data_IF_174443997542
#
_entry.id   IF_174443997542
#
_cell.length_a   1.000
_cell.length_b   1.000
_cell.length_c   1.000
_cell.angle_alpha   90.00
_cell.angle_beta   90.00
_cell.angle_gamma   90.00
#
_symmetry.space_group_name_H-M   'P 1'
#
loop_
_entity.id
_entity.type
_entity.pdbx_description
1 polymer ?
#
# COMPACT_ATOMS: atom_id res chain seq x y z
N UNK A 1 47.07 26.92 -27.37
CA UNK A 1 47.50 25.31 -28.29
C UNK A 1 46.80 24.39 -27.79
N UNK A 2 45.44 23.77 -28.26
CA UNK A 2 44.44 23.83 -29.18
C UNK A 2 42.97 23.86 -29.36
N UNK A 3 42.32 24.81 -29.94
CA UNK A 3 40.88 24.87 -30.16
C UNK A 3 40.55 23.76 -31.39
N UNK A 4 39.17 23.08 -30.62
CA UNK A 4 38.37 22.38 -32.06
C UNK A 4 37.30 23.07 -31.25
N UNK A 5 36.44 23.13 -32.59
CA UNK A 5 35.27 23.92 -33.01
C UNK A 5 34.07 22.63 -33.58
N UNK A 6 32.95 22.97 -32.91
CA UNK A 6 31.46 22.78 -33.37
C UNK A 6 31.40 22.19 -34.47
N UNK A 7 30.37 21.12 -34.43
CA UNK A 7 29.24 20.82 -35.20
C UNK A 7 27.68 20.46 -34.89
N UNK A 8 27.04 21.67 -34.83
CA UNK A 8 25.40 21.46 -34.58
C UNK A 8 24.81 21.41 -35.52
N UNK A 9 23.75 20.06 -35.24
CA UNK A 9 22.53 19.84 -36.47
C UNK A 9 21.56 20.32 -36.20
N UNK A 10 20.80 20.93 -36.89
CA UNK A 10 19.57 21.61 -37.35
C UNK A 10 18.72 20.82 -37.71
N UNK A 11 17.69 20.19 -38.24
CA UNK A 11 16.56 19.54 -39.12
C UNK A 11 15.83 20.50 -39.46
N UNK A 12 15.95 21.48 -40.60
CA UNK A 12 15.00 22.13 -41.59
C UNK A 12 13.82 21.50 -42.28
N UNK A 13 12.68 21.84 -41.37
CA UNK A 13 11.73 21.10 -42.15
C UNK A 13 10.72 21.80 -42.74
N UNK A 14 10.45 22.03 -43.99
CA UNK A 14 9.84 22.76 -44.88
C UNK A 14 8.75 22.31 -45.22
N UNK A 15 7.45 23.59 -45.01
CA UNK A 15 6.12 23.39 -45.18
C UNK A 15 5.59 22.88 -46.82
N UNK A 16 4.80 21.57 -46.60
CA UNK A 16 4.44 21.28 -47.73
C UNK A 16 2.83 21.84 -47.96
N UNK A 17 2.44 22.49 -48.94
CA UNK A 17 1.33 22.95 -49.32
C UNK A 17 0.47 22.33 -49.84
N UNK A 18 -0.92 21.95 -49.46
CA UNK A 18 -2.02 20.80 -50.01
C UNK A 18 -2.82 22.31 -50.54
N UNK A 19 -3.16 22.18 -52.06
CA UNK A 19 -3.85 22.74 -52.76
C UNK A 19 -5.01 21.68 -52.84
N UNK A 20 -6.30 22.62 -52.57
CA UNK A 20 -7.72 22.26 -52.52
C UNK A 20 -7.67 22.01 -54.21
N UNK A 21 -8.55 21.30 -54.61
CA UNK A 21 -9.54 20.58 -55.65
C UNK A 21 -10.81 19.79 -55.63
N UNK A 22 -11.65 20.64 -55.23
CA UNK A 22 -12.83 20.03 -55.66
C UNK A 22 -12.86 19.62 -57.10
N UNK A 23 -13.78 18.66 -57.44
CA UNK A 23 -14.64 18.45 -58.62
C UNK A 23 -16.13 18.40 -58.31
N UNK A 24 -16.88 19.33 -58.78
CA UNK A 24 -17.87 19.21 -59.17
C UNK A 24 -18.34 19.18 -60.93
N UNK A 25 -19.65 18.08 -61.19
CA UNK A 25 -20.17 18.01 -62.82
C UNK A 25 -20.98 17.06 -62.79
N UNK A 26 -22.11 17.07 -62.32
CA UNK A 26 -23.22 17.15 -63.68
C UNK A 26 -23.27 16.32 -65.24
N UNK A 27 -24.40 15.59 -64.55
CA UNK A 27 -25.42 15.04 -66.06
C UNK A 27 -24.72 13.64 -66.60
N UNK A 28 -25.51 12.32 -67.01
CA UNK A 28 -26.31 12.27 -68.32
C UNK A 28 -27.20 11.02 -67.82
N UNK A 29 -28.05 11.02 -68.26
CA UNK A 29 -29.37 10.46 -68.18
C UNK A 29 -29.26 9.10 -68.56
N UNK A 30 -30.02 7.79 -67.93
CA UNK A 30 -30.92 6.67 -68.82
C UNK A 30 -31.56 6.24 -68.09
N UNK A 31 -33.01 6.29 -68.68
CA UNK A 31 -34.03 5.60 -68.54
C UNK A 31 -34.64 4.39 -67.86
N UNK A 32 -35.84 4.77 -67.15
CA UNK A 32 -36.84 3.52 -66.45
C UNK A 32 -37.19 2.56 -67.40
N UNK A 33 -37.90 1.72 -67.45
CA UNK A 33 -38.96 1.42 -67.18
C UNK A 33 -39.53 0.47 -66.16
N UNK A 34 -40.99 0.93 -65.58
CA UNK A 34 -41.91 0.31 -64.75
C UNK A 34 -42.51 -0.62 -65.88
N UNK A 35 -42.58 -1.85 -64.69
CA UNK A 35 -43.85 -2.57 -64.93
C UNK A 35 -44.36 -3.28 -63.47
N UNK A 36 -45.87 -2.93 -63.28
CA UNK A 36 -46.08 -3.46 -62.50
C UNK A 36 -48.00 -4.37 -63.22
N UNK A 37 -48.42 -4.96 -62.13
CA UNK A 37 -48.56 -5.97 -60.93
C UNK A 37 -48.95 -7.07 -60.85
N UNK A 38 -48.73 -8.00 -59.88
CA UNK A 38 -49.93 -9.30 -60.15
C UNK A 38 -50.51 -9.42 -58.27
N UNK A 39 -51.37 -9.73 -58.34
CA UNK A 39 -52.14 -9.40 -57.18
C UNK A 39 -53.11 -10.94 -56.89
N UNK A 40 -53.17 -11.38 -55.84
CA UNK A 40 -54.00 -12.33 -55.29
C UNK A 40 -54.40 -12.18 -53.79
N UNK A 41 -55.18 -11.49 -53.04
CA UNK A 41 -56.19 -12.07 -52.52
C UNK A 41 -56.10 -12.60 -51.31
N UNK A 42 -55.83 -11.75 -50.49
CA UNK A 42 -57.54 -11.30 -49.68
C UNK A 42 -57.92 -12.68 -48.52
N UNK A 43 -58.10 -12.34 -47.50
CA UNK A 43 -58.87 -12.83 -46.51
C UNK A 43 -58.49 -11.61 -45.07
N UNK A 44 -60.09 -10.66 -44.90
CA UNK A 44 -59.71 -9.57 -43.70
C UNK A 44 -60.20 -10.55 -42.54
N UNK A 45 -59.67 -9.85 -41.28
CA UNK A 45 -60.29 -9.88 -40.11
C UNK A 45 -59.56 -9.08 -39.02
N UNK A 46 -60.14 -7.44 -38.69
CA UNK A 46 -59.93 -7.14 -36.73
C UNK A 46 -60.83 -7.21 -36.55
N UNK A 47 -61.44 -7.59 -35.02
CA UNK A 47 -60.37 -6.14 -34.42
C UNK A 47 -59.65 -6.91 -32.84
N UNK A 48 -58.95 -6.11 -32.56
CA UNK A 48 -58.28 -6.01 -31.26
C UNK A 48 -58.88 -6.68 -29.64
N UNK A 49 -57.76 -6.63 -28.92
CA UNK A 49 -56.45 -6.63 -28.61
C UNK A 49 -55.91 -7.84 -27.19
N UNK A 50 -54.61 -7.20 -27.05
CA UNK A 50 -53.82 -8.09 -26.14
C UNK A 50 -53.03 -9.41 -26.13
N UNK A 51 -51.85 -9.57 -25.63
CA UNK A 51 -50.75 -10.41 -25.14
C UNK A 51 -50.08 -11.43 -26.34
N UNK A 52 -48.64 -10.65 -26.20
CA UNK A 52 -47.63 -11.17 -26.94
C UNK A 52 -46.90 -11.64 -25.29
N UNK A 53 -46.46 -12.66 -24.79
CA UNK A 53 -45.23 -12.64 -24.45
C UNK A 53 -43.81 -13.48 -25.45
N UNK A 54 -43.62 -12.32 -26.48
CA UNK A 54 -42.61 -12.82 -26.88
C UNK A 54 -40.85 -12.62 -26.35
N UNK A 55 -40.13 -14.23 -26.36
CA UNK A 55 -38.94 -13.74 -25.68
C UNK A 55 -37.98 -13.21 -26.88
N UNK A 56 -38.00 -12.08 -26.73
CA UNK A 56 -36.27 -11.00 -27.36
C UNK A 56 -36.38 -10.09 -26.47
N UNK A 57 -34.62 -9.74 -26.44
CA UNK A 57 -33.94 -8.53 -26.18
C UNK A 57 -33.54 -8.18 -24.92
N UNK A 58 -33.01 -8.74 -24.03
CA UNK A 58 -32.19 -8.31 -23.16
C UNK A 58 -31.19 -7.46 -23.56
N UNK A 59 -31.33 -5.99 -23.97
CA UNK A 59 -30.06 -5.57 -24.64
C UNK A 59 -29.96 -4.08 -23.19
N UNK A 60 -28.29 -4.63 -23.25
CA UNK A 60 -27.88 -3.87 -21.60
C UNK A 60 -28.53 -2.74 -22.19
N UNK A 61 -28.85 -1.51 -21.60
CA UNK A 61 -28.44 -0.36 -21.14
C UNK A 61 -29.14 -0.14 -19.82
N UNK A 62 -28.85 -1.02 -18.64
CA UNK A 62 -29.16 -0.18 -17.29
C UNK A 62 -27.86 -0.30 -16.57
N UNK A 63 -27.08 -1.15 -17.22
CA UNK A 63 -25.47 -1.01 -16.91
C UNK A 63 -24.08 -0.20 -16.47
N UNK A 64 -24.54 0.83 -16.86
CA UNK A 64 -23.23 2.09 -16.31
C UNK A 64 -23.59 2.90 -14.92
N UNK A 65 -24.83 2.88 -15.09
CA UNK A 65 -24.97 3.67 -13.44
C UNK A 65 -25.02 2.97 -12.68
N UNK A 66 -25.16 1.55 -12.86
CA UNK A 66 -24.63 0.93 -11.61
C UNK A 66 -23.67 0.37 -11.58
N UNK A 67 -22.74 0.11 -12.43
CA UNK A 67 -21.26 0.19 -12.71
C UNK A 67 -20.84 1.06 -11.41
N UNK A 68 -21.05 2.44 -11.85
CA UNK A 68 -20.13 3.85 -11.36
C UNK A 68 -20.90 3.74 -9.94
N UNK A 69 -21.99 3.28 -9.37
CA UNK A 69 -22.12 3.02 -7.79
C UNK A 69 -21.64 2.17 -7.07
N UNK A 70 -21.54 0.90 -7.74
CA UNK A 70 -20.20 0.22 -7.58
C UNK A 70 -19.09 0.42 -7.57
N UNK A 71 -18.50 1.03 -8.28
CA UNK A 71 -17.17 1.69 -8.48
C UNK A 71 -17.17 2.81 -7.28
N UNK A 72 -18.23 3.62 -6.68
CA UNK A 72 -18.40 4.49 -5.91
C UNK A 72 -18.46 3.68 -4.32
N UNK A 73 -19.49 2.62 -4.38
CA UNK A 73 -19.46 1.83 -2.98
C UNK A 73 -17.76 0.77 -2.83
N UNK A 74 -17.08 0.66 -3.59
CA UNK A 74 -15.84 -0.04 -3.17
C UNK A 74 -14.93 0.37 -2.97
N UNK A 75 -14.46 2.22 -3.40
CA UNK A 75 -13.82 2.76 -3.09
C UNK A 75 -13.77 2.94 -1.91
N UNK A 76 -15.15 3.40 -1.30
CA UNK A 76 -15.83 3.85 0.03
C UNK A 76 -15.27 3.06 1.05
N UNK A 77 -15.34 1.64 0.85
CA UNK A 77 -14.73 0.63 1.62
C UNK A 77 -12.87 0.43 1.65
N UNK A 78 -12.28 0.88 0.38
CA UNK A 78 -10.95 1.26 0.58
C UNK A 78 -10.62 2.33 0.89
N UNK A 79 -11.00 3.34 1.19
CA UNK A 79 -11.09 4.76 2.16
C UNK A 79 -11.34 4.52 3.35
N UNK A 80 -12.62 3.74 3.80
CA UNK A 80 -12.35 3.01 5.08
C UNK A 80 -11.14 2.35 5.83
N UNK A 81 -11.02 1.18 4.71
CA UNK A 81 -9.81 0.74 5.56
C UNK A 81 -8.57 1.78 5.37
N UNK A 82 -8.27 2.33 4.24
CA UNK A 82 -6.87 2.97 4.77
C UNK A 82 -7.01 4.30 5.73
N UNK A 83 -8.03 4.73 5.66
CA UNK A 83 -8.33 5.49 7.02
C UNK A 83 -8.06 4.79 8.52
N UNK A 84 -8.23 3.86 8.62
CA UNK A 84 -8.42 2.58 9.66
C UNK A 84 -6.74 2.27 10.22
N UNK A 85 -5.80 2.60 8.70
CA UNK A 85 -4.55 2.06 8.90
C UNK A 85 -4.00 3.47 9.40
N UNK A 86 -4.40 4.51 8.63
CA UNK A 86 -3.51 5.53 9.18
C UNK A 86 -4.04 6.25 10.38
N UNK A 87 -4.99 5.77 11.10
CA UNK A 87 -5.27 5.99 12.24
C UNK A 87 -4.41 5.05 13.30
N UNK A 88 -4.22 3.96 13.35
CA UNK A 88 -3.51 2.85 13.80
C UNK A 88 -2.08 3.52 13.87
N UNK A 89 -1.56 3.75 12.20
CA UNK A 89 -0.40 4.71 12.42
C UNK A 89 0.36 5.74 13.14
N UNK A 90 -1.14 6.69 13.16
CA UNK A 90 -0.84 7.62 14.23
C UNK A 90 -0.58 7.96 15.25
N UNK A 91 -1.11 6.93 16.29
CA UNK A 91 -1.66 6.29 17.68
C UNK A 91 -0.35 5.36 17.95
N UNK A 92 0.16 4.59 17.06
CA UNK A 92 1.46 4.18 17.38
C UNK A 92 0.63 2.30 18.03
N UNK A 93 -0.53 2.36 17.91
CA UNK A 93 -1.28 1.25 18.11
C UNK A 93 -0.93 -0.31 17.00
N UNK A 94 -1.43 -1.21 17.59
CA UNK A 94 -1.31 -2.67 17.08
C UNK A 94 -2.84 -2.64 15.97
N UNK A 95 -2.56 -3.24 15.25
CA UNK A 95 -3.39 -4.08 13.87
C UNK A 95 -4.01 -5.05 14.14
N UNK A 96 -5.58 -4.66 14.23
CA UNK A 96 -6.11 -5.99 14.53
C UNK A 96 -6.36 -6.83 13.39
N UNK A 97 -5.55 -7.90 13.66
CA UNK A 97 -5.88 -9.50 13.24
C UNK A 97 -6.65 -10.09 13.31
N UNK A 98 -7.70 -10.13 11.94
CA UNK A 98 -8.88 -11.09 12.75
C UNK A 98 -8.68 -13.17 12.52
N UNK A 99 -7.07 -13.03 11.74
CA UNK A 99 -6.70 -14.53 11.54
C UNK A 99 -5.99 -14.97 12.07
N UNK A 100 -6.05 -15.57 13.17
CA UNK A 100 -4.96 -16.51 14.23
C UNK A 100 -3.64 -16.56 13.37
N UNK A 101 -2.80 -16.08 13.83
CA UNK A 101 -1.30 -16.00 13.59
C UNK A 101 -0.67 -15.35 12.48
N UNK A 102 -1.13 -14.10 12.19
CA UNK A 102 -0.03 -13.13 10.73
C UNK A 102 -0.24 -11.69 11.62
N UNK A 103 1.00 -11.11 12.22
CA UNK A 103 1.27 -9.74 12.33
C UNK A 103 1.56 -8.86 11.09
N UNK A 104 0.35 -8.03 10.67
CA UNK A 104 0.43 -7.07 9.75
C UNK A 104 1.21 -5.84 10.49
N UNK A 105 1.91 -5.71 11.53
CA UNK A 105 2.44 -5.33 12.64
C UNK A 105 3.76 -4.91 11.99
N UNK A 106 4.68 -5.74 11.53
CA UNK A 106 5.93 -5.86 10.98
C UNK A 106 6.06 -5.05 9.27
N UNK A 107 5.30 -5.28 8.54
CA UNK A 107 4.99 -4.77 7.58
C UNK A 107 4.04 -3.60 7.61
N UNK A 108 3.67 -3.29 8.24
CA UNK A 108 2.79 -1.81 8.39
C UNK A 108 3.57 -0.80 9.24
N UNK A 109 5.31 -1.25 10.08
CA UNK A 109 5.96 -0.64 10.29
C UNK A 109 7.23 -0.60 9.82
N UNK A 110 7.47 -1.85 8.42
CA UNK A 110 8.52 -1.80 7.48
C UNK A 110 8.72 -0.53 6.86
N UNK A 111 9.87 -0.13 5.99
CA UNK A 111 10.26 1.24 5.33
C UNK A 111 9.57 0.68 4.23
N UNK A 112 8.52 -0.07 3.93
CA UNK A 112 7.39 -0.04 2.47
C UNK A 112 6.60 0.51 3.16
N UNK A 113 6.29 0.66 4.23
CA UNK A 113 4.87 1.36 4.78
C UNK A 113 5.04 3.04 4.67
N UNK A 114 6.03 3.24 4.10
CA UNK A 114 6.26 4.81 3.35
C UNK A 114 6.69 5.15 2.74
N UNK A 115 6.07 6.06 1.50
CA UNK A 115 6.45 6.33 -0.08
C UNK A 115 7.16 8.22 0.07
N UNK A 116 8.13 8.22 -0.23
CA UNK A 116 8.62 9.22 -0.05
C UNK A 116 8.79 10.28 0.98
N UNK A 117 8.48 9.53 2.04
CA UNK A 117 8.23 10.24 3.59
C UNK A 117 6.91 10.65 3.81
N UNK A 118 5.91 9.81 2.77
CA UNK A 118 4.69 10.06 3.57
C UNK A 118 4.05 8.74 3.50
N UNK A 119 3.04 8.42 4.70
CA UNK A 119 3.01 7.16 4.97
C UNK A 119 1.88 6.64 4.04
N UNK A 120 2.10 5.51 3.63
CA UNK A 120 1.01 4.76 3.03
C UNK A 120 -0.53 5.03 2.34
N UNK A 121 -0.56 4.29 3.95
CA UNK A 121 -2.25 4.35 3.88
C UNK A 121 -2.57 5.88 3.72
N UNK A 122 -1.93 7.24 3.87
CA UNK A 122 -2.62 8.31 3.50
C UNK A 122 -2.56 8.08 2.00
N UNK A 123 -1.57 8.09 1.42
CA UNK A 123 -1.88 8.00 -0.28
C UNK A 123 -3.15 6.70 -0.81
N UNK A 124 -2.81 5.72 -0.53
CA UNK A 124 -4.48 5.10 -0.52
C UNK A 124 -5.38 5.70 0.09
N UNK A 125 -5.59 6.54 1.08
CA UNK A 125 -6.90 7.27 1.25
C UNK A 125 -6.95 8.46 0.45
N UNK A 126 -6.12 9.22 -0.06
CA UNK A 126 -6.43 9.92 -1.07
C UNK A 126 -6.77 9.25 -2.61
N UNK A 127 -6.24 8.24 -2.46
CA UNK A 127 -6.39 7.72 -4.03
C UNK A 127 -8.32 6.56 -4.36
N UNK A 128 -8.32 6.14 -2.97
CA UNK A 128 -9.55 5.96 -2.98
C UNK A 128 -10.79 6.70 -2.75
N UNK A 129 -10.51 7.96 -2.00
CA UNK A 129 -10.81 8.94 -2.10
C UNK A 129 -11.81 9.44 -3.41
N UNK A 130 -10.66 9.80 -4.16
CA UNK A 130 -10.51 10.55 -5.83
C UNK A 130 -11.86 9.71 -6.37
N UNK A 131 -11.39 8.18 -6.72
CA UNK A 131 -11.65 7.43 -7.28
C UNK A 131 -13.53 7.31 -6.51
N UNK A 132 -13.65 7.22 -5.52
CA UNK A 132 -15.34 7.23 -4.60
C UNK A 132 -15.80 8.58 -5.42
N UNK A 133 -14.96 10.03 -5.51
CA UNK A 133 -15.73 11.28 -5.61
C UNK A 133 -16.02 11.05 -7.37
N UNK A 134 -15.27 10.56 -8.17
CA UNK A 134 -15.19 10.19 -9.85
C UNK A 134 -16.77 9.56 -9.84
N UNK A 135 -16.54 8.13 -8.95
CA UNK A 135 -17.64 7.19 -9.19
C UNK A 135 -19.34 7.75 -8.93
N UNK A 136 -19.33 8.28 -7.97
CA UNK A 136 -20.28 9.42 -7.31
C UNK A 136 -20.54 10.49 -8.39
N UNK A 137 -19.91 11.48 -8.72
CA UNK A 137 -20.35 12.18 -9.60
C UNK A 137 -20.70 11.41 -11.39
N UNK A 138 -19.74 10.45 -11.88
CA UNK A 138 -20.61 9.61 -12.89
C UNK A 138 -22.03 8.97 -12.67
N UNK A 139 -21.86 8.25 -11.49
CA UNK A 139 -23.44 7.91 -11.28
C UNK A 139 -24.56 8.77 -11.10
N UNK A 140 -24.20 10.26 -10.36
CA UNK A 140 -25.30 11.18 -10.47
C UNK A 140 -25.38 12.10 -11.82
N UNK A 141 -24.21 12.09 -12.39
CA UNK A 141 -24.28 13.19 -13.70
C UNK A 141 -24.64 14.53 -12.84
N UNK A 142 -23.24 14.87 -12.08
CA UNK A 142 -23.36 16.06 -11.45
C UNK A 142 -21.69 16.15 -11.24
N UNK A 143 -20.92 16.56 -12.20
CA UNK A 143 -19.84 16.93 -12.60
C UNK A 143 -19.53 18.25 -11.68
N UNK A 144 -18.46 18.67 -11.00
CA UNK A 144 -18.21 19.81 -10.20
C UNK A 144 -16.69 20.28 -11.18
N UNK A 145 -16.63 21.21 -10.76
CA UNK A 145 -15.08 22.04 -11.50
C UNK A 145 -15.32 22.04 -13.25
N UNK A 146 -16.29 21.70 -13.74
CA UNK A 146 -16.48 22.48 -15.31
C UNK A 146 -15.53 20.79 -16.14
N UNK A 147 -15.76 19.34 -15.39
CA UNK A 147 -15.66 17.98 -15.81
C UNK A 147 -16.28 17.92 -16.90
N UNK A 148 -16.15 17.36 -17.90
CA UNK A 148 -16.84 16.67 -18.75
C UNK A 148 -16.95 14.61 -18.33
N UNK A 149 -18.01 14.20 -18.75
CA UNK A 149 -18.17 12.67 -18.88
C UNK A 149 -17.31 11.65 -19.16
N UNK A 150 -16.59 12.29 -20.70
CA UNK A 150 -15.34 11.28 -20.83
C UNK A 150 -14.84 11.88 -20.11
N UNK A 151 -14.12 13.03 -19.62
CA UNK A 151 -12.69 13.05 -18.56
C UNK A 151 -12.60 12.68 -17.35
N UNK A 152 -14.28 12.43 -16.90
CA UNK A 152 -14.06 12.15 -15.95
C UNK A 152 -14.20 10.18 -15.95
N UNK A 153 -14.51 10.00 -16.29
CA UNK A 153 -14.39 8.35 -17.19
C UNK A 153 -12.74 7.86 -17.77
N UNK A 154 -12.22 8.86 -17.96
CA UNK A 154 -10.71 8.77 -18.61
C UNK A 154 -10.21 8.88 -17.32
N UNK A 155 -10.34 9.62 -16.30
CA UNK A 155 -9.64 9.98 -15.33
C UNK A 155 -9.51 9.15 -14.09
N UNK A 156 -10.99 8.31 -14.49
CA UNK A 156 -11.05 7.13 -13.44
C UNK A 156 -10.63 5.51 -13.81
N UNK A 157 -10.51 5.46 -15.23
CA UNK A 157 -9.80 4.89 -16.00
C UNK A 157 -8.11 4.54 -15.09
N UNK A 158 -7.38 6.04 -15.16
CA UNK A 158 -6.22 6.73 -15.05
C UNK A 158 -5.88 5.99 -13.37
N UNK A 159 -6.92 6.53 -12.70
CA UNK A 159 -7.04 6.58 -11.24
C UNK A 159 -6.94 4.66 -10.88
N UNK A 160 -7.53 3.99 -11.50
CA UNK A 160 -7.61 2.52 -10.89
C UNK A 160 -6.56 1.93 -11.69
N UNK A 161 -6.22 2.42 -12.96
CA UNK A 161 -4.53 1.33 -13.62
C UNK A 161 -3.45 1.68 -12.50
N UNK A 162 -3.58 2.96 -11.65
CA UNK A 162 -2.59 3.46 -10.74
C UNK A 162 -2.55 2.66 -9.68
N UNK A 163 -4.11 2.64 -8.97
CA UNK A 163 -4.04 1.71 -7.74
C UNK A 163 -3.89 0.08 -8.07
N UNK A 164 -4.32 -0.14 -9.11
CA UNK A 164 -3.77 -1.93 -9.63
C UNK A 164 -2.28 -2.06 -9.82
N UNK A 165 -1.29 -1.12 -10.55
CA UNK A 165 -0.40 -1.06 -10.52
C UNK A 165 0.53 -1.08 -9.49
N UNK A 166 0.17 -0.31 -8.51
CA UNK A 166 0.77 0.27 -7.05
C UNK A 166 0.20 -1.30 -5.99
N UNK A 167 -0.58 -1.35 -6.31
CA UNK A 167 -1.17 -2.99 -5.84
C UNK A 167 -0.46 -4.18 -6.08
N UNK A 168 0.16 -3.73 -7.30
CA UNK A 168 0.67 -5.51 -7.87
C UNK A 168 2.30 -5.40 -7.58
N UNK A 169 2.49 -3.92 -7.53
CA UNK A 169 4.31 -3.57 -7.02
C UNK A 169 4.07 -3.98 -5.26
N UNK A 170 3.36 -3.57 -4.40
CA UNK A 170 3.53 -4.39 -3.43
C UNK A 170 3.04 -5.55 -3.22
N UNK A 171 2.27 -6.14 -3.69
CA UNK A 171 2.11 -7.77 -3.34
C UNK A 171 3.38 -8.25 -3.71
N UNK A 172 4.36 -7.64 -4.97
CA UNK A 172 5.21 -8.44 -5.34
C UNK A 172 6.37 -8.03 -3.85
N UNK A 173 6.69 -7.11 -3.49
CA UNK A 173 7.00 -6.94 -1.90
C UNK A 173 6.61 -7.85 -1.03
N UNK A 174 5.78 -7.73 -0.98
CA UNK A 174 5.20 -8.87 0.55
C UNK A 174 5.19 -10.00 -0.19
N UNK A 175 5.37 -10.41 -1.27
CA UNK A 175 5.64 -11.75 -1.60
C UNK A 175 7.19 -12.22 -1.33
N UNK A 176 8.45 -11.25 -2.16
CA UNK A 176 9.97 -11.58 -1.73
C UNK A 176 10.10 -11.16 -0.85
N UNK A 177 9.83 -9.71 0.21
CA UNK A 177 10.45 -9.13 1.06
C UNK A 177 9.99 -10.02 2.70
N UNK A 178 8.50 -10.30 2.87
CA UNK A 178 8.16 -10.42 3.67
C UNK A 178 7.71 -12.37 3.53
N UNK A 179 8.53 -13.32 3.39
CA UNK A 179 7.94 -14.26 2.84
C UNK A 179 6.93 -15.29 3.78
N UNK A 180 7.54 -14.61 4.94
CA UNK A 180 7.28 -15.84 6.31
C UNK A 180 5.86 -14.92 7.11
N UNK A 181 5.34 -13.77 6.41
CA UNK A 181 4.30 -12.88 7.43
C UNK A 181 3.14 -12.70 5.84
N UNK A 182 2.20 -12.42 6.42
CA UNK A 182 0.91 -12.24 5.84
C UNK A 182 0.16 -11.30 6.52
N UNK A 183 -0.17 -10.28 5.54
CA UNK A 183 -0.83 -8.95 5.97
C UNK A 183 -2.30 -8.81 5.56
N UNK A 184 -3.28 -9.34 6.27
CA UNK A 184 -4.98 -9.08 5.55
C UNK A 184 -5.15 -8.02 4.87
N UNK A 185 -5.20 -6.75 5.54
CA UNK A 185 -5.33 -5.47 5.02
C UNK A 185 -4.80 -5.23 3.67
N UNK A 186 -3.50 -5.43 3.38
CA UNK A 186 -2.43 -5.23 2.34
C UNK A 186 -3.65 -5.99 1.03
N UNK A 187 -3.83 -6.92 1.60
CA UNK A 187 -4.21 -8.23 0.36
C UNK A 187 -5.74 -7.47 0.12
N UNK A 188 -6.32 -7.40 1.55
CA UNK A 188 -8.16 -6.49 1.29
C UNK A 188 -7.66 -5.38 -0.25
N UNK A 189 -6.73 -4.26 0.39
CA UNK A 189 -6.24 -3.65 -0.60
C UNK A 189 -5.80 -3.79 -1.55
N UNK A 190 -5.03 -4.58 -2.32
CA UNK A 190 -5.09 -5.64 -3.52
C UNK A 190 -5.76 -5.76 -4.09
N UNK A 191 -7.12 -6.67 -3.35
CA UNK A 191 -8.02 -7.39 -3.95
C UNK A 191 -9.35 -6.16 -4.45
N UNK A 192 -9.33 -4.98 -3.32
CA UNK A 192 -10.02 -4.09 -3.90
C UNK A 192 -9.54 -3.21 -5.00
N UNK A 193 -8.42 -2.89 -5.09
CA UNK A 193 -7.53 -1.97 -6.63
C UNK A 193 -7.97 -2.94 -7.49
N UNK A 194 -7.65 -4.05 -7.74
CA UNK A 194 -7.70 -5.20 -9.11
C UNK A 194 -9.69 -5.08 -9.24
N UNK A 195 -10.36 -5.14 -8.76
CA UNK A 195 -11.52 -5.15 -8.47
C UNK A 195 -12.24 -3.88 -9.11
N UNK A 196 -11.89 -2.87 -8.78
CA UNK A 196 -12.02 -1.35 -9.42
C UNK A 196 -11.62 -1.34 -10.77
N UNK A 197 -10.54 -1.66 -11.31
CA UNK A 197 -9.83 -1.79 -12.60
C UNK A 197 -10.63 -2.71 -13.31
N UNK A 198 -10.69 -3.83 -12.96
CA UNK A 198 -11.90 -4.71 -13.98
C UNK A 198 -12.86 -4.19 -13.97
N UNK A 199 -13.46 -3.64 -13.40
CA UNK A 199 -14.97 -3.24 -13.49
C UNK A 199 -14.94 -1.74 -14.15
N UNK A 200 -13.57 -0.83 -13.92
CA UNK A 200 -13.64 0.38 -15.04
C UNK A 200 -13.46 -0.16 -16.77
N UNK A 201 -12.57 -1.20 -16.60
CA UNK A 201 -12.25 -2.33 -17.90
C UNK A 201 -13.04 -2.19 -19.11
N UNK A 202 -14.10 -3.28 -17.89
CA UNK A 202 -15.45 -3.18 -18.46
C UNK A 202 -16.74 -2.67 -18.93
N UNK A 203 -16.65 -1.59 -17.81
CA UNK A 203 -17.69 -0.55 -18.38
C UNK A 203 -17.19 0.26 -19.54
N UNK A 204 -16.24 0.94 -19.60
CA UNK A 204 -15.60 1.40 -21.03
C UNK A 204 -15.64 0.77 -22.59
N UNK A 205 -15.72 -0.39 -21.93
CA UNK A 205 -15.26 -1.64 -23.40
C UNK A 205 -13.80 -1.59 -23.75
N UNK A 206 -13.40 -3.12 -23.91
CA UNK A 206 -12.46 -3.10 -24.60
C UNK A 206 -11.62 -2.60 -25.66
N UNK A 207 -12.85 -2.33 -26.50
CA UNK A 207 -12.17 -1.49 -27.19
C UNK A 207 -11.55 -0.51 -27.43
N UNK A 208 -12.59 0.73 -26.73
CA UNK A 208 -11.73 2.18 -25.98
C UNK A 208 -10.36 2.00 -25.28
N UNK A 209 -10.58 0.73 -24.24
CA UNK A 209 -9.76 0.41 -23.62
C UNK A 209 -8.33 0.03 -24.84
N UNK A 210 -8.22 -0.92 -25.36
CA UNK A 210 -7.38 -0.81 -26.14
C UNK A 210 -6.58 0.17 -26.97
N UNK A 211 -7.19 1.42 -27.72
CA UNK A 211 -7.04 2.70 -27.92
C UNK A 211 -6.12 3.66 -26.84
N UNK A 212 -6.76 3.18 -25.77
CA UNK A 212 -6.29 4.02 -24.48
C UNK A 212 -4.71 2.82 -23.67
N UNK A 213 -4.38 1.70 -24.17
CA UNK A 213 -3.62 0.76 -23.76
C UNK A 213 -1.61 1.54 -23.40
N UNK A 214 -1.93 2.48 -24.64
CA UNK A 214 -0.54 3.02 -24.12
C UNK A 214 -0.71 4.47 -23.24
N UNK A 215 -1.36 4.58 -22.94
CA UNK A 215 -1.76 5.40 -21.77
C UNK A 215 -1.61 4.85 -20.46
N UNK A 216 -2.31 3.53 -20.44
CA UNK A 216 -2.39 2.94 -19.53
C UNK A 216 -0.81 2.25 -18.71
N UNK A 217 -0.17 2.15 -19.99
CA UNK A 217 1.13 1.49 -20.00
C UNK A 217 2.18 2.27 -19.55
N UNK A 218 1.99 3.50 -19.69
CA UNK A 218 2.79 4.35 -19.79
C UNK A 218 2.35 4.87 -17.54
N UNK A 219 1.55 5.01 -17.20
CA UNK A 219 0.85 5.26 -16.17
C UNK A 219 1.43 4.52 -15.16
N UNK A 220 1.08 2.85 -15.26
CA UNK A 220 1.64 1.67 -14.92
C UNK A 220 3.37 1.85 -14.58
N UNK A 221 4.28 2.04 -15.94
CA UNK A 221 5.67 2.25 -15.91
C UNK A 221 5.76 3.23 -14.81
N UNK A 222 5.53 4.65 -15.65
CA UNK A 222 5.38 5.85 -14.15
C UNK A 222 4.88 5.39 -12.60
N UNK A 223 4.16 4.76 -12.28
CA UNK A 223 3.76 4.22 -10.73
C UNK A 223 5.14 3.34 -10.22
N UNK A 224 5.12 1.96 -11.35
CA UNK A 224 6.07 1.50 -11.03
C UNK A 224 7.45 2.00 -11.00
N UNK A 225 8.21 3.24 -11.34
CA UNK A 225 9.15 3.53 -11.39
C UNK A 225 9.17 4.51 -10.22
N UNK A 226 8.77 5.34 -10.15
CA UNK A 226 8.14 6.06 -9.03
C UNK A 226 8.35 5.56 -7.95
N UNK A 227 7.97 4.45 -7.73
CA UNK A 227 7.80 3.12 -6.22
C UNK A 227 9.03 2.42 -6.14
N UNK A 228 9.97 2.59 -6.99
CA UNK A 228 11.34 1.39 -7.35
C UNK A 228 12.13 2.86 -7.39
N UNK A 229 11.76 4.08 -7.44
CA UNK A 229 13.29 5.23 -7.23
C UNK A 229 12.54 5.26 -5.65
N UNK A 230 11.59 5.31 -5.04
CA UNK A 230 10.70 5.60 -4.32
C UNK A 230 11.38 4.51 -3.14
N UNK A 231 11.91 3.32 -3.06
CA UNK A 231 12.09 2.18 -2.53
C UNK A 231 14.07 2.47 -2.58
N UNK A 232 14.12 2.66 -3.60
CA UNK A 232 15.94 2.05 -3.70
C UNK A 232 15.90 3.27 -3.35
N UNK A 233 15.47 4.69 -3.56
CA UNK A 233 16.34 5.78 -3.06
C UNK A 233 15.90 5.85 -1.27
N UNK A 234 15.01 5.07 -1.03
CA UNK A 234 15.11 4.91 0.71
C UNK A 234 16.16 4.08 0.87
N UNK A 235 16.51 2.84 0.33
CA UNK A 235 17.81 2.66 0.00
C UNK A 235 18.95 3.14 -0.38
N UNK A 236 18.83 4.07 -1.10
CA UNK A 236 19.99 4.99 -1.13
C UNK A 236 20.09 5.68 -0.36
N UNK A 237 19.00 6.19 0.75
CA UNK A 237 19.49 7.58 2.06
C UNK A 237 20.29 6.45 2.81
N UNK A 238 19.55 5.34 2.55
CA UNK A 238 20.66 4.26 3.21
C UNK A 238 21.89 3.51 2.69
N UNK A 239 22.04 3.57 1.42
CA UNK A 239 23.27 3.77 0.46
C UNK A 239 24.58 4.67 0.63
N UNK A 240 24.12 6.05 0.54
CA UNK A 240 25.07 7.39 0.94
C UNK A 240 25.41 7.30 2.31
N UNK A 241 24.57 6.40 3.11
CA UNK A 241 25.01 6.28 4.48
C UNK A 241 25.34 4.22 4.33
N UNK A 242 26.14 4.49 3.33
CA UNK A 242 27.60 3.31 3.90
C UNK A 242 28.42 4.42 3.92
N UNK A 243 28.82 4.32 5.38
CA UNK A 243 28.18 3.55 6.62
C UNK A 243 27.85 4.22 7.71
N UNK A 244 26.70 3.01 8.34
CA UNK A 244 26.17 3.15 9.46
C UNK A 244 26.77 3.32 10.31
N UNK A 245 27.69 4.06 10.50
CA UNK A 245 28.50 4.09 12.01
C UNK A 245 27.32 4.84 13.49
N UNK A 246 26.38 4.07 14.33
CA UNK A 246 26.15 4.32 15.22
C UNK A 246 26.67 4.74 16.13
N UNK A 247 27.38 5.48 16.84
CA UNK A 247 28.27 5.74 17.78
C UNK A 247 27.37 5.47 19.06
N UNK A 248 27.87 4.76 20.02
CA UNK A 248 27.09 4.50 21.44
C UNK A 248 26.50 5.64 21.86
N UNK A 249 25.95 5.74 22.41
CA UNK A 249 24.53 6.38 23.42
C UNK A 249 24.35 5.87 24.27
N UNK A 250 24.42 6.38 25.71
CA UNK A 250 23.56 6.04 26.72
C UNK A 250 22.07 6.37 26.05
N UNK A 251 20.99 5.27 26.95
CA UNK A 251 19.47 5.49 26.69
C UNK A 251 19.26 6.07 28.16
N UNK A 252 18.18 7.52 27.99
CA UNK A 252 17.87 7.90 29.01
C UNK A 252 16.23 7.06 29.05
N UNK A 253 16.62 6.57 31.08
CA UNK A 253 14.76 6.49 31.04
C UNK A 253 14.30 7.29 31.74
N UNK A 254 12.82 7.89 31.70
CA UNK A 254 12.18 8.49 31.80
C UNK A 254 11.36 8.65 33.11
N UNK A 255 10.77 7.50 33.02
CA UNK A 255 10.41 6.72 33.69
C UNK A 255 10.46 6.64 35.53
N UNK A 256 9.71 6.57 36.20
CA UNK A 256 10.37 6.36 37.60
C UNK A 256 9.76 5.33 38.30
N UNK A 257 11.06 4.80 39.01
CA UNK A 257 10.85 3.16 39.13
C UNK A 257 9.30 3.02 40.91
N UNK A 258 8.74 1.86 40.56
CA UNK A 258 8.10 1.81 41.57
C UNK A 258 8.67 0.65 42.65
N UNK A 259 8.16 0.73 44.10
CA UNK A 259 8.67 -0.06 45.16
C UNK A 259 8.30 -1.54 44.58
N UNK A 260 7.47 -2.41 43.84
CA UNK A 260 7.83 -3.56 43.12
C UNK A 260 8.62 -3.92 42.41
N UNK A 261 8.75 -2.40 41.24
CA UNK A 261 9.78 -2.61 40.21
C UNK A 261 11.15 -2.68 40.70
N UNK A 262 11.75 -1.89 42.07
CA UNK A 262 12.76 -1.89 42.55
C UNK A 262 13.13 -2.75 43.15
N UNK A 263 12.37 -3.92 44.08
CA UNK A 263 12.11 -5.14 44.69
C UNK A 263 12.62 -6.43 43.67
N UNK A 264 11.61 -6.54 42.38
CA UNK A 264 11.64 -7.09 41.37
C UNK A 264 13.51 -7.33 40.74
N UNK A 265 13.63 -6.17 40.22
CA UNK A 265 15.22 -5.88 40.07
C UNK A 265 16.22 -6.29 41.06
N UNK A 266 15.99 -6.05 42.11
CA UNK A 266 17.13 -6.64 42.95
C UNK A 266 17.23 -7.97 43.05
N UNK A 267 15.50 -8.64 43.23
CA UNK A 267 15.72 -10.07 43.23
C UNK A 267 16.48 -11.13 41.74
N UNK A 268 16.19 -10.10 40.51
CA UNK A 268 16.83 -10.77 39.55
C UNK A 268 18.11 -10.43 39.29
N UNK A 269 18.41 -9.50 39.84
CA UNK A 269 19.97 -9.48 40.10
C UNK A 269 20.79 -10.12 41.24
N UNK A 270 19.90 -10.64 42.28
CA UNK A 270 20.45 -11.33 43.12
C UNK A 270 20.53 -13.30 42.63
N UNK A 271 19.70 -13.48 41.40
CA UNK A 271 19.43 -14.58 41.33
C UNK A 271 20.51 -14.64 39.69
N UNK A 272 21.14 -13.76 39.18
CA UNK A 272 22.14 -13.63 38.02
C UNK A 272 21.31 -13.60 36.68
N UNK A 273 20.23 -13.49 36.74
CA UNK A 273 19.46 -13.32 35.68
C UNK A 273 19.72 -11.69 34.76
N UNK A 274 20.10 -12.21 33.23
CA UNK A 274 20.74 -11.29 32.38
C UNK A 274 19.64 -11.17 31.15
N UNK A 275 19.57 -9.89 31.05
CA UNK A 275 18.94 -9.39 30.02
C UNK A 275 19.82 -8.55 28.76
N UNK A 276 19.86 -9.22 27.56
CA UNK A 276 20.95 -8.96 26.65
C UNK A 276 20.31 -8.24 25.49
N UNK A 277 21.29 -7.27 25.09
CA UNK A 277 20.11 -6.22 24.26
C UNK A 277 21.51 -5.27 23.87
N UNK A 278 20.73 -4.08 22.58
CA UNK A 278 21.53 -3.06 22.17
C UNK A 278 21.20 -1.99 22.39
N UNK A 279 21.81 -0.71 22.67
CA UNK A 279 21.71 0.69 22.63
C UNK A 279 20.55 1.18 21.61
N UNK A 280 20.38 0.79 20.51
CA UNK A 280 19.44 1.20 19.77
C UNK A 280 18.08 0.29 19.34
N UNK A 281 18.11 -0.54 20.24
CA UNK A 281 17.05 -1.35 20.24
C UNK A 281 15.59 -0.55 21.11
N UNK A 282 14.73 -0.43 20.16
CA UNK A 282 13.07 0.29 21.11
C UNK A 282 12.84 -0.20 22.12
N UNK A 283 12.37 -1.70 22.18
CA UNK A 283 12.39 -2.78 22.68
C UNK A 283 13.37 -2.92 24.21
N UNK A 284 14.19 -2.88 24.21
CA UNK A 284 15.11 -2.96 24.90
C UNK A 284 15.14 -1.57 26.15
N UNK A 285 14.87 -0.75 25.45
CA UNK A 285 14.54 0.97 25.89
C UNK A 285 12.94 0.31 26.63
N UNK A 286 12.05 0.00 25.98
CA UNK A 286 10.63 -0.28 26.70
C UNK A 286 10.83 -1.04 27.54
N UNK A 287 11.75 -1.53 27.98
CA UNK A 287 11.83 -3.06 28.89
C UNK A 287 12.02 -2.43 30.43
N UNK A 288 13.59 -1.51 29.79
CA UNK A 288 13.78 -0.48 31.28
C UNK A 288 12.93 0.56 31.47
N UNK A 289 12.26 1.07 30.76
CA UNK A 289 11.13 1.82 30.99
C UNK A 289 9.89 1.41 31.77
N UNK A 290 9.57 0.03 31.41
CA UNK A 290 8.92 -0.86 32.39
C UNK A 290 9.55 -0.94 33.83
N UNK A 291 10.39 -1.05 34.35
CA UNK A 291 11.32 -0.73 35.59
C UNK A 291 11.20 0.46 36.26
N UNK A 292 11.75 1.39 35.16
CA UNK A 292 12.26 2.82 35.95
C UNK A 292 12.97 3.22 36.03
N UNK A 293 13.83 4.28 36.51
CA UNK A 293 14.76 4.94 35.80
C UNK A 293 16.26 4.28 37.11
N UNK A 294 15.71 4.00 38.67
CA UNK A 294 16.14 3.59 39.82
C UNK A 294 15.88 1.92 39.68
N UNK A 295 15.61 1.38 39.12
CA UNK A 295 15.40 -0.47 38.98
C UNK A 295 15.99 -0.48 38.08
N UNK A 296 16.03 -0.05 36.54
CA UNK A 296 16.54 -0.60 35.55
C UNK A 296 18.21 -0.35 36.03
N UNK A 297 18.77 0.09 36.45
CA UNK A 297 20.12 0.76 36.74
C UNK A 297 20.75 -0.38 37.91
N UNK A 298 19.65 -1.69 38.46
CA UNK A 298 20.30 -2.53 39.28
C UNK A 298 19.89 -3.84 38.06
N UNK A 299 19.59 -3.96 37.15
CA UNK A 299 19.28 -5.12 36.19
C UNK A 299 20.98 -5.13 35.78
N UNK A 300 21.35 -6.67 35.59
CA UNK A 300 22.07 -7.28 34.69
C UNK A 300 22.14 -7.29 33.59
N UNK A 301 22.28 -5.68 32.68
CA UNK A 301 22.23 -5.58 31.41
C UNK A 301 23.80 -6.10 30.60
N UNK A 302 23.44 -6.38 29.85
CA UNK A 302 24.80 -7.00 28.93
C UNK A 302 24.03 -6.17 27.38
N UNK A 303 24.76 -5.26 27.25
CA UNK A 303 25.30 -4.39 26.06
C UNK A 303 25.96 -5.18 25.01
N UNK A 304 25.52 -5.36 24.00
CA UNK A 304 26.08 -6.73 22.75
C UNK A 304 26.77 -5.62 21.83
N UNK A 305 26.89 -4.31 21.97
CA UNK A 305 27.57 -3.65 21.01
C UNK A 305 28.08 -2.17 21.75
N UNK A 306 28.63 -2.16 22.56
CA UNK A 306 29.31 -1.16 23.50
C UNK A 306 30.04 -0.30 22.93
N UNK A 307 30.52 -0.23 21.83
CA UNK A 307 31.53 0.50 20.75
C UNK A 307 31.04 1.03 19.87
N UNK A 308 29.70 0.84 19.64
CA UNK A 308 28.44 1.44 18.62
C UNK A 308 28.53 0.45 17.55
N UNK A 309 27.62 0.46 16.75
CA UNK A 309 27.17 -0.58 15.57
C UNK A 309 28.10 0.09 14.20
N UNK A 310 28.46 -0.92 13.35
CA UNK A 310 29.30 -0.20 11.90
C UNK A 310 28.31 -1.95 11.17
N UNK A 311 28.98 -1.48 9.86
CA UNK A 311 28.04 -3.08 9.12
C UNK A 311 29.82 -3.78 9.59
N UNK A 312 29.60 -5.04 9.44
CA UNK A 312 30.85 -5.95 10.57
C UNK A 312 30.61 -5.82 11.36
N UNK A 313 30.68 -5.14 12.40
CA UNK A 313 30.46 -4.97 13.96
C UNK A 313 30.16 -6.42 14.53
N UNK A 314 30.82 -7.08 15.06
CA UNK A 314 30.40 -8.10 15.80
C UNK A 314 29.96 -8.15 17.20
N UNK A 315 28.59 -8.96 17.87
CA UNK A 315 28.55 -8.95 19.20
C UNK A 315 29.76 -8.98 19.98
N UNK A 316 29.88 -8.59 21.52
CA UNK A 316 30.61 -8.59 22.16
C UNK A 316 30.55 -10.38 22.73
N UNK A 317 31.84 -11.10 22.31
CA UNK A 317 31.55 -12.78 23.15
C UNK A 317 30.99 -13.17 23.96
N UNK A 318 30.14 -12.05 25.18
CA UNK A 318 29.17 -12.40 26.41
C UNK A 318 28.21 -12.87 25.60
N UNK A 319 27.21 -11.99 24.11
CA UNK A 319 26.38 -12.25 23.68
C UNK A 319 26.35 -13.46 22.51
N UNK A 320 27.85 -13.66 21.80
CA UNK A 320 28.26 -14.72 21.29
C UNK A 320 27.93 -16.11 21.69
N UNK A 321 28.75 -16.10 22.99
CA UNK A 321 28.43 -17.21 23.99
C UNK A 321 27.32 -17.66 24.36
N UNK A 322 26.45 -16.43 24.40
CA UNK A 322 25.30 -16.35 25.13
C UNK A 322 24.12 -17.09 24.00
N UNK A 323 24.67 -17.15 22.91
CA UNK A 323 23.96 -17.65 21.28
C UNK A 323 22.42 -16.84 21.28
N UNK A 324 22.76 -15.40 21.44
CA UNK A 324 21.68 -14.14 21.13
C UNK A 324 21.57 -13.92 20.29
N UNK A 325 20.12 -14.17 19.75
CA UNK A 325 19.38 -14.31 18.43
C UNK A 325 19.05 -12.86 17.96
N UNK A 326 18.29 -12.54 18.78
CA UNK A 326 17.66 -11.15 18.97
C UNK A 326 17.48 -10.46 20.62
N UNK A 327 17.11 -9.30 20.00
CA UNK A 327 16.83 -8.06 21.37
C UNK A 327 15.77 -8.06 21.95
N UNK A 328 15.46 -7.52 23.30
CA UNK A 328 16.27 -8.17 23.87
C UNK A 328 15.60 -9.59 24.08
N UNK A 329 16.81 -10.38 25.02
CA UNK A 329 16.81 -11.68 25.40
C UNK A 329 17.03 -11.89 26.71
N UNK A 330 15.90 -12.33 27.40
CA UNK A 330 16.28 -12.69 29.22
C UNK A 330 16.67 -14.15 29.12
N UNK A 331 17.97 -14.27 30.01
CA UNK A 331 18.23 -15.47 30.76
C UNK A 331 18.23 -15.24 31.80
N UNK A 332 16.79 -16.34 32.60
CA UNK A 332 17.20 -16.38 33.59
C UNK A 332 16.45 -18.10 34.02
N UNK A 333 17.12 -18.22 35.22
CA UNK A 333 17.81 -19.85 35.50
C UNK A 333 18.11 -20.77 34.37
N UNK A 334 18.58 -20.28 33.61
CA UNK A 334 19.20 -20.90 32.21
C UNK A 334 17.68 -21.00 31.59
N UNK A 335 16.59 -20.73 31.23
CA UNK A 335 15.53 -20.24 30.46
C UNK A 335 15.81 -19.30 29.73
N UNK A 336 15.83 -19.29 28.29
CA UNK A 336 15.85 -18.33 27.43
C UNK A 336 14.32 -17.47 26.94
N UNK A 337 14.30 -16.63 27.38
CA UNK A 337 12.92 -15.78 27.14
C UNK A 337 13.45 -14.64 26.08
N UNK A 338 12.62 -14.59 24.74
CA UNK A 338 13.09 -13.55 23.47
C UNK A 338 11.81 -12.89 23.70
N UNK A 339 12.36 -11.43 23.40
CA UNK A 339 11.58 -10.01 23.40
C UNK A 339 11.33 -9.29 24.59
N UNK A 340 10.64 -8.55 24.64
CA UNK A 340 9.99 -7.74 25.61
C UNK A 340 8.99 -8.47 26.65
N UNK A 341 9.25 -8.07 27.52
CA UNK A 341 8.17 -9.45 29.20
C UNK A 341 7.85 -8.36 29.70
N UNK A 342 6.53 -8.99 30.01
CA UNK A 342 5.64 -8.37 30.88
C UNK A 342 6.20 -8.86 32.75
N UNK A 343 6.14 -7.55 33.24
CA UNK A 343 6.97 -7.35 34.97
C UNK A 343 6.46 -8.68 35.69
N UNK A 344 5.03 -9.17 35.44
CA UNK A 344 4.85 -10.29 35.58
C UNK A 344 5.08 -11.49 35.51
N UNK A 345 5.35 -11.61 34.07
CA UNK A 345 5.83 -13.21 33.88
C UNK A 345 7.46 -13.06 34.22
N UNK A 346 8.32 -11.64 34.73
CA UNK A 346 9.89 -11.94 34.99
C UNK A 346 9.47 -12.02 36.70
N UNK A 347 8.68 -11.57 37.30
CA UNK A 347 8.10 -12.45 38.04
C UNK A 347 8.23 -14.01 38.43
N UNK A 348 7.55 -14.54 37.74
CA UNK A 348 6.90 -15.73 37.88
C UNK A 348 7.87 -16.77 37.25
N UNK A 349 9.19 -16.62 36.59
CA UNK A 349 9.97 -17.15 35.90
C UNK A 349 11.47 -16.93 36.47
N UNK A 350 10.97 -15.95 37.49
CA UNK A 350 12.23 -15.76 38.47
C UNK A 350 12.01 -16.70 39.56
N UNK A 351 10.78 -16.39 40.30
CA UNK A 351 10.64 -17.02 41.41
C UNK A 351 10.15 -15.96 42.44
N UNK A 352 10.56 -15.18 41.84
CA UNK A 352 10.13 -13.79 42.86
C UNK A 352 8.62 -14.09 43.72
N UNK A 353 8.89 -13.55 45.00
CA UNK A 353 7.47 -13.93 46.14
C UNK A 353 7.42 -12.86 46.01
N UNK A 354 5.95 -12.20 46.66
CA UNK A 354 5.66 -10.84 46.25
C UNK A 354 5.85 -9.75 48.28
N UNK A 355 5.91 -11.35 49.21
CA UNK A 355 7.02 -10.87 50.42
C UNK A 355 8.12 -10.68 50.61
N UNK A 356 9.14 -10.35 49.23
CA UNK A 356 10.46 -9.88 49.15
C UNK A 356 10.14 -8.79 49.03
N UNK A 357 9.12 -7.72 48.44
CA UNK A 357 8.74 -6.38 48.64
C UNK A 357 9.18 -6.00 50.23
N UNK A 358 10.23 -5.04 50.28
CA UNK A 358 10.32 -4.23 51.63
C UNK A 358 8.98 -3.15 52.07
N UNK A 359 8.68 -3.16 53.15
CA UNK A 359 7.56 -2.66 53.85
C UNK A 359 7.79 -1.08 53.14
#
# INVERSE_FOLDING_TARGET
MATMSLLSFSPSFNPIRYQHHKPNLISILRSSPRLVPLKCSSFGSEPEPETEPETATLATSTGSNWTYKLVAGISGIGLFETSYLNFIKLTGSDAFCPVSGGSCTDILNSDYAVVLGVPLPLIGMAAYGFAATLGFQLATNKFSFGINKSNAQLLLLATTTSMAAASSYFLYILTTAFPASSCTYCLLSVILSFNLFFITVKDLGLQETYKQLGLQLFISGLVVLTLNTSYTSSNSASSSLAEIELPYYATEISTSSTPFTQSLARHLHSIGARMYGAFWCSHCLEQKEMFGREAAKQLDYVECFPEGYRKGTKMIKACIDAKIEGFPTWIINGQVLSGEQELLELSQVSGYRESDQPS
#
